data_IF_018797271440
#
_entry.id   IF_018797271440
#
_cell.length_a   1.000
_cell.length_b   1.000
_cell.length_c   1.000
_cell.angle_alpha   90.00
_cell.angle_beta   90.00
_cell.angle_gamma   90.00
#
_symmetry.space_group_name_H-M   'P 1'
#
loop_
_entity.id
_entity.type
_entity.pdbx_description
1 polymer ?
#
# COMPACT_ATOMS: atom_id res chain seq x y z
N UNK A 1 0.53 11.98 5.53
CA UNK A 1 1.32 11.88 3.91
C UNK A 1 0.64 11.07 2.87
N UNK A 2 -0.10 11.77 1.86
CA UNK A 2 -0.47 11.50 1.01
C UNK A 2 0.17 10.86 -0.23
N UNK A 3 -0.17 9.70 -0.75
CA UNK A 3 0.20 9.13 -2.02
C UNK A 3 -0.65 9.14 -3.44
N UNK A 4 0.16 9.77 -4.33
CA UNK A 4 -0.85 10.38 -5.45
C UNK A 4 -0.24 9.48 -6.69
N UNK A 5 -0.94 8.94 -7.56
CA UNK A 5 -0.81 8.02 -8.95
C UNK A 5 -1.51 9.10 -9.94
N UNK A 6 -0.52 9.35 -11.05
CA UNK A 6 -0.51 10.97 -11.87
C UNK A 6 -0.48 10.31 -12.89
N UNK A 7 0.11 9.45 -13.59
CA UNK A 7 -0.06 8.51 -14.45
C UNK A 7 0.20 7.15 -14.43
N UNK A 8 -0.68 6.91 -15.52
CA UNK A 8 -0.45 5.32 -16.16
C UNK A 8 -0.25 4.85 -17.19
N UNK A 9 0.80 4.20 -17.94
CA UNK A 9 0.64 3.69 -19.32
C UNK A 9 1.55 2.40 -19.72
N UNK A 10 0.21 1.61 -20.56
CA UNK A 10 1.02 0.22 -20.87
C UNK A 10 1.98 0.52 -21.95
N UNK A 11 2.82 -0.27 -21.70
CA UNK A 11 4.25 -0.42 -22.65
C UNK A 11 4.16 -1.58 -23.61
N UNK A 12 4.65 -1.44 -25.12
CA UNK A 12 4.45 -2.74 -25.94
C UNK A 12 5.35 -4.21 -25.28
N UNK A 13 5.92 -3.65 -24.68
CA UNK A 13 6.62 -5.01 -23.55
C UNK A 13 5.95 -5.98 -22.60
N UNK A 14 4.68 -5.29 -22.28
CA UNK A 14 3.49 -5.52 -21.13
C UNK A 14 3.80 -5.03 -20.09
N UNK A 15 4.73 -4.36 -19.66
CA UNK A 15 4.93 -3.64 -18.33
C UNK A 15 3.95 -2.65 -18.33
N UNK A 16 4.19 -1.52 -17.10
CA UNK A 16 3.57 -0.36 -17.03
C UNK A 16 3.89 0.51 -16.25
N UNK A 17 4.16 1.82 -17.19
CA UNK A 17 5.21 2.98 -15.97
C UNK A 17 3.78 3.52 -15.36
N UNK A 18 4.05 4.01 -14.23
CA UNK A 18 3.28 4.55 -13.11
C UNK A 18 4.32 5.92 -13.02
N UNK A 19 3.40 6.89 -12.88
CA UNK A 19 3.99 8.27 -12.29
C UNK A 19 3.28 8.26 -10.90
N UNK A 20 4.05 8.14 -9.82
CA UNK A 20 3.33 8.65 -8.46
C UNK A 20 4.37 9.21 -7.73
N UNK A 21 3.75 10.20 -6.99
CA UNK A 21 4.07 11.12 -5.51
C UNK A 21 3.82 10.82 -4.55
N UNK A 22 4.59 11.41 -3.53
CA UNK A 22 4.50 11.38 -2.15
C UNK A 22 4.59 12.56 -1.20
N UNK A 23 3.29 13.29 -0.95
CA UNK A 23 3.20 13.85 -0.07
C UNK A 23 3.45 15.40 -1.12
N UNK A 24 4.66 15.96 -0.94
CA UNK A 24 5.35 17.30 -1.30
C UNK A 24 6.11 17.11 -2.30
N UNK A 25 6.90 15.99 -2.57
CA UNK A 25 7.72 15.70 -3.65
C UNK A 25 7.46 15.30 -4.49
N UNK A 26 7.91 15.62 -5.39
CA UNK A 26 8.31 15.69 -6.92
C UNK A 26 7.49 13.93 -7.69
N UNK A 27 6.75 14.24 -8.63
CA UNK A 27 6.42 12.79 -8.84
C UNK A 27 7.60 12.14 -9.80
N UNK A 28 7.69 11.12 -9.46
CA UNK A 28 8.68 9.93 -9.69
C UNK A 28 8.09 8.68 -11.09
N UNK A 29 8.71 7.87 -11.75
CA UNK A 29 8.37 7.01 -12.83
C UNK A 29 9.07 5.92 -12.02
N UNK A 30 7.75 4.63 -12.13
CA UNK A 30 8.26 3.39 -11.09
C UNK A 30 7.72 2.46 -12.37
N UNK A 31 7.82 1.64 -12.21
CA UNK A 31 7.66 0.31 -13.44
C UNK A 31 6.60 -0.68 -12.57
N UNK A 32 5.69 -1.49 -13.09
CA UNK A 32 5.15 -2.08 -12.60
C UNK A 32 4.41 -3.89 -13.69
N UNK A 33 4.37 -4.84 -13.23
CA UNK A 33 3.68 -5.48 -13.76
C UNK A 33 2.35 -6.16 -13.33
N UNK A 34 1.86 -6.47 -13.80
CA UNK A 34 0.41 -7.61 -13.85
C UNK A 34 0.25 -8.65 -14.73
N UNK A 35 0.62 -9.94 -14.28
CA UNK A 35 0.07 -11.15 -14.69
C UNK A 35 -1.39 -11.89 -14.53
N UNK A 36 -2.37 -11.26 -15.83
CA UNK A 36 -3.58 -11.65 -15.41
C UNK A 36 -4.34 -13.06 -16.22
N UNK A 37 -2.63 -13.78 -16.79
CA UNK A 37 -3.01 -14.98 -17.58
C UNK A 37 -3.78 -16.22 -17.14
N UNK A 38 -3.47 -15.99 -15.73
CA UNK A 38 -4.53 -17.48 -15.01
C UNK A 38 -5.33 -16.82 -14.05
N UNK A 39 -6.72 -16.93 -14.29
CA UNK A 39 -7.49 -17.01 -13.52
C UNK A 39 -7.96 -17.15 -12.09
N UNK A 40 -6.80 -17.51 -11.97
CA UNK A 40 -6.40 -18.67 -10.62
C UNK A 40 -5.19 -17.83 -9.88
N UNK A 41 -4.52 -17.58 -10.77
CA UNK A 41 -3.41 -16.58 -9.61
C UNK A 41 -3.19 -15.75 -10.39
N UNK A 42 -3.56 -13.84 -10.33
CA UNK A 42 -3.08 -12.94 -10.82
C UNK A 42 -1.81 -12.44 -9.71
N UNK A 43 -1.12 -12.31 -10.52
CA UNK A 43 0.07 -11.83 -10.23
C UNK A 43 0.13 -10.22 -10.37
N UNK A 44 0.61 -9.88 -9.39
CA UNK A 44 1.31 -8.33 -10.08
C UNK A 44 2.86 -7.90 -9.39
N UNK A 45 4.09 -7.25 -10.02
CA UNK A 45 4.60 -6.50 -9.43
C UNK A 45 4.92 -4.93 -9.22
N UNK A 46 5.61 -4.46 -8.39
CA UNK A 46 5.55 -3.25 -8.54
C UNK A 46 7.50 -3.18 -8.39
N UNK A 47 7.60 -1.95 -8.70
CA UNK A 47 9.61 -1.49 -8.53
C UNK A 47 9.70 -1.78 -7.00
N UNK A 48 10.53 -2.17 -6.45
CA UNK A 48 11.41 -2.23 -5.21
C UNK A 48 11.57 -1.11 -4.21
N UNK A 49 11.42 0.25 -4.81
CA UNK A 49 11.74 1.34 -4.31
C UNK A 49 9.89 1.36 -4.31
N UNK A 50 9.46 1.20 -4.94
CA UNK A 50 7.84 2.15 -5.21
C UNK A 50 6.90 1.04 -3.77
N UNK A 51 7.33 -0.05 -3.53
CA UNK A 51 7.47 -1.40 -2.79
C UNK A 51 7.44 -0.88 -1.34
N UNK A 52 9.23 -0.29 -1.19
CA UNK A 52 9.65 0.28 0.19
C UNK A 52 8.99 1.41 0.28
N UNK A 53 8.67 2.13 -0.36
CA UNK A 53 8.22 3.31 0.28
C UNK A 53 6.91 3.69 0.23
N UNK A 54 6.19 2.75 0.04
CA UNK A 54 4.60 2.64 0.13
C UNK A 54 4.36 1.31 1.63
N UNK A 55 5.63 0.61 1.73
CA UNK A 55 5.61 0.11 3.70
C UNK A 55 6.28 0.83 4.30
N UNK A 56 6.63 2.01 3.89
CA UNK A 56 7.78 2.77 5.00
C UNK A 56 6.48 4.11 5.39
N UNK A 57 5.62 3.97 4.33
CA UNK A 57 4.23 5.13 4.47
C UNK A 57 3.02 4.64 5.28
N UNK A 58 3.28 2.90 5.41
CA UNK A 58 2.52 2.64 5.73
C UNK A 58 2.56 2.09 6.95
N UNK A 59 3.71 2.08 7.93
CA UNK A 59 4.59 1.75 8.96
C UNK A 59 4.16 3.48 9.76
N UNK A 60 4.69 4.36 9.24
CA UNK A 60 4.55 5.62 9.84
C UNK A 60 3.64 5.72 10.61
N UNK A 61 2.16 5.70 9.03
CA UNK A 61 1.08 5.98 10.02
C UNK A 61 0.32 5.04 10.35
N UNK A 62 0.75 3.86 11.29
CA UNK A 62 0.18 2.73 11.24
C UNK A 62 -0.97 2.14 10.79
N UNK A 63 -0.83 2.31 9.19
CA UNK A 63 -1.35 1.36 8.45
C UNK A 63 -1.06 0.09 7.48
N UNK A 64 -1.63 -0.32 7.16
CA UNK A 64 -1.77 -1.94 6.15
C UNK A 64 -0.87 -1.94 5.03
N UNK A 65 0.28 -1.99 4.94
CA UNK A 65 0.98 -1.51 3.25
C UNK A 65 0.26 -2.86 2.28
N UNK A 66 -0.35 -3.59 2.59
CA UNK A 66 -1.21 -4.09 1.92
C UNK A 66 -2.48 -3.64 1.29
N UNK A 67 -3.13 -2.38 2.00
CA UNK A 67 -4.10 -1.52 1.45
C UNK A 67 -3.40 -1.20 0.45
N UNK A 68 -2.07 -0.37 0.11
CA UNK A 68 -1.63 0.39 -1.05
C UNK A 68 -1.46 -0.80 -2.16
N UNK A 69 -0.56 -1.48 -1.59
CA UNK A 69 -0.51 -2.46 -2.80
C UNK A 69 -1.90 -3.38 -3.50
N UNK A 70 -3.11 -3.83 -3.03
CA UNK A 70 -3.92 -4.15 -3.31
C UNK A 70 -5.03 -3.01 -3.99
N UNK A 71 -4.86 -2.09 -3.87
CA UNK A 71 -5.35 -0.61 -4.27
C UNK A 71 -4.43 -0.28 -5.84
N UNK A 72 -3.38 -0.51 -6.05
CA UNK A 72 -2.21 -0.37 -6.91
C UNK A 72 -2.67 -1.50 -8.12
N UNK A 73 -2.64 -2.35 -7.33
CA UNK A 73 -3.19 -4.09 -7.80
C UNK A 73 -4.46 -3.97 -8.92
N UNK A 74 -5.38 -3.58 -8.20
CA UNK A 74 -6.83 -3.14 -9.06
C UNK A 74 -6.50 -2.18 -10.09
N UNK A 75 -6.03 -1.40 -10.01
CA UNK A 75 -5.89 -0.42 -10.68
C UNK A 75 -5.05 -1.27 -12.23
N UNK A 76 -4.09 -1.70 -11.89
CA UNK A 76 -3.01 -2.20 -12.52
C UNK A 76 -3.74 -3.66 -13.49
N UNK A 77 -4.92 -4.31 -12.80
CA UNK A 77 -5.95 -5.37 -13.24
C UNK A 77 -6.92 -4.36 -14.51
N UNK A 78 -7.46 -3.59 -13.79
CA UNK A 78 -8.25 -2.38 -14.78
C UNK A 78 -7.72 -2.30 -15.32
N UNK A 79 -6.73 -1.58 -15.66
CA UNK A 79 -5.74 -1.15 -16.91
C UNK A 79 -5.35 -2.61 -18.12
N UNK A 80 -5.35 -3.43 -17.64
CA UNK A 80 -5.06 -4.85 -18.41
C UNK A 80 -6.26 -4.84 -19.13
N UNK A 81 -7.47 -5.37 -17.96
CA UNK A 81 -8.53 -5.88 -18.30
C UNK A 81 -9.30 -4.67 -19.15
N UNK A 82 -9.15 -3.92 -19.50
CA UNK A 82 -10.09 -2.59 -20.26
C UNK A 82 -10.77 -1.62 -19.47
N UNK A 83 -11.24 -2.25 -18.14
CA UNK A 83 -12.06 -1.59 -17.53
C UNK A 83 -11.74 0.11 -17.58
N UNK A 84 -12.75 0.74 -16.44
CA UNK A 84 -12.82 2.59 -16.60
C UNK A 84 -11.39 1.85 -15.51
N UNK A 85 -10.88 3.33 -15.09
CA UNK A 85 -9.48 3.68 -14.64
C UNK A 85 -10.20 4.52 -13.77
N UNK A 86 -9.61 5.11 -12.67
CA UNK A 86 -9.77 5.86 -11.81
C UNK A 86 -9.35 6.93 -12.62
N UNK A 87 -10.28 8.45 -12.24
CA UNK A 87 -9.71 9.27 -12.31
C UNK A 87 -8.21 9.92 -12.02
N UNK A 88 -7.64 10.63 -12.73
CA UNK A 88 -6.27 11.13 -12.32
C UNK A 88 -6.08 12.59 -12.43
N UNK A 89 -5.21 12.97 -11.19
CA UNK A 89 -3.95 12.34 -10.05
C UNK A 89 -5.07 11.73 -9.29
N UNK A 90 -5.26 10.21 -9.14
CA UNK A 90 -6.06 9.35 -7.73
C UNK A 90 -5.10 9.49 -6.48
N UNK A 91 -5.85 9.48 -5.56
CA UNK A 91 -5.18 9.30 -4.49
C UNK A 91 -5.12 8.05 -3.74
N UNK A 92 -3.94 7.44 -3.29
CA UNK A 92 -4.11 5.99 -2.62
C UNK A 92 -4.02 6.21 -1.30
N UNK A 93 -4.50 5.09 -0.49
CA UNK A 93 -4.77 5.07 1.11
C UNK A 93 -6.41 5.87 1.51
N UNK A 94 -6.64 6.50 0.68
CA UNK A 94 -8.70 6.90 0.31
C UNK A 94 -9.20 5.44 1.09
N UNK A 95 -10.17 6.28 2.30
CA UNK A 95 -10.82 5.05 2.89
C UNK A 95 -11.86 4.38 2.13
N UNK A 96 -11.81 5.08 0.78
CA UNK A 96 -13.02 4.36 -0.41
C UNK A 96 -12.61 2.63 -0.13
N UNK A 97 -11.48 2.55 -0.65
CA UNK A 97 -11.38 1.29 -0.80
C UNK A 97 -10.68 0.25 -0.14
N UNK A 98 -10.78 0.87 1.15
CA UNK A 98 -10.27 0.10 2.26
C UNK A 98 -11.41 -0.61 2.36
N UNK A 99 -11.63 -1.90 2.21
CA UNK A 99 -12.45 -2.89 1.88
C UNK A 99 -12.64 -3.91 3.83
N UNK A 100 -11.81 -3.16 4.79
CA UNK A 100 -11.34 -3.35 5.88
C UNK A 100 -11.82 -2.25 6.63
N UNK A 101 -12.85 -1.40 6.76
CA UNK A 101 -13.61 -0.70 8.23
C UNK A 101 -12.93 -1.74 9.39
N UNK A 102 -12.09 -0.97 9.99
CA UNK A 102 -11.84 -1.68 11.70
C UNK A 102 -13.00 -1.23 11.94
N UNK A 103 -13.66 -2.48 12.85
CA UNK A 103 -14.42 -2.19 13.67
C UNK A 103 -14.66 -1.18 14.62
N UNK A 104 -15.40 -0.61 15.00
CA UNK A 104 -15.59 0.89 15.85
C UNK A 104 -14.34 0.44 17.37
N UNK A 105 -14.83 -0.74 17.77
CA UNK A 105 -14.27 -1.61 18.64
C UNK A 105 -12.82 -1.83 18.65
N UNK A 106 -12.28 -2.04 17.36
CA UNK A 106 -10.87 -2.05 17.24
C UNK A 106 -10.08 -0.74 17.06
N UNK A 107 -10.88 0.21 16.92
CA UNK A 107 -10.68 1.52 16.71
C UNK A 107 -10.10 2.13 18.23
N UNK A 108 -11.19 2.11 18.69
CA UNK A 108 -11.58 1.97 20.39
C UNK A 108 -10.29 1.57 21.17
N UNK A 109 -10.00 0.37 20.90
CA UNK A 109 -8.65 -0.40 21.74
C UNK A 109 -7.48 -0.04 21.55
N UNK A 110 -7.35 0.11 20.03
CA UNK A 110 -5.85 0.94 19.57
C UNK A 110 -6.15 2.14 20.48
N UNK A 111 -6.57 3.11 20.64
CA UNK A 111 -6.11 3.96 20.92
C UNK A 111 -6.17 3.92 22.97
N UNK A 112 -6.87 2.72 22.99
CA UNK A 112 -6.78 2.61 24.58
C UNK A 112 -6.03 2.43 24.90
N UNK A 113 -4.87 1.07 24.12
CA UNK A 113 -3.81 0.28 23.66
C UNK A 113 -2.40 1.88 23.86
N UNK A 114 -2.73 2.92 23.24
CA UNK A 114 -1.68 3.55 22.50
C UNK A 114 -1.53 4.63 23.97
N UNK A 115 -2.63 4.72 24.38
CA UNK A 115 -2.94 5.90 25.58
C UNK A 115 -1.88 4.54 27.08
N UNK A 116 -2.41 3.41 27.06
CA UNK A 116 -1.57 2.47 27.96
C UNK A 116 -0.21 2.51 27.84
N UNK A 117 0.41 2.97 26.78
CA UNK A 117 2.24 2.71 26.37
C UNK A 117 2.56 4.04 26.74
N UNK A 118 1.57 5.31 26.32
CA UNK A 118 2.20 6.29 26.95
C UNK A 118 2.68 6.71 28.53
N UNK A 119 1.43 6.12 29.34
CA UNK A 119 1.29 5.52 30.93
C UNK A 119 2.89 4.85 31.34
N UNK A 120 3.26 4.26 30.59
CA UNK A 120 4.32 3.08 30.76
C UNK A 120 3.06 1.83 31.68
N UNK A 121 2.14 2.19 31.74
CA UNK A 121 1.49 0.64 32.24
C UNK A 121 1.45 -0.66 31.58
N UNK A 122 1.35 -0.54 30.26
CA UNK A 122 1.82 -1.53 29.31
C UNK A 122 3.93 -1.53 28.85
N UNK A 123 4.27 -2.67 29.37
CA UNK A 123 5.93 -2.61 28.38
C UNK A 123 5.74 -2.24 26.78
N UNK A 124 6.37 -1.47 26.53
CA UNK A 124 6.65 -1.27 25.03
C UNK A 124 6.86 -2.47 24.59
N UNK A 125 6.04 -3.12 23.71
CA UNK A 125 6.83 -4.55 23.23
C UNK A 125 7.18 -4.02 21.54
N UNK A 126 8.69 -3.62 21.90
CA UNK A 126 9.25 -3.49 20.82
C UNK A 126 8.44 -5.19 20.01
N UNK A 127 8.06 -4.94 18.72
CA UNK A 127 7.36 -6.03 18.07
C UNK A 127 8.95 -6.00 17.43
N UNK A 128 9.79 -7.43 17.66
CA UNK A 128 10.27 -8.16 16.97
C UNK A 128 9.77 -9.30 16.17
N UNK A 129 10.04 -9.20 14.60
CA UNK A 129 9.76 -9.48 13.68
C UNK A 129 9.97 -11.30 13.98
N UNK A 130 9.46 -12.20 13.76
CA UNK A 130 9.81 -14.16 14.20
C UNK A 130 10.96 -14.80 13.42
N UNK A 131 11.42 -14.14 12.28
CA UNK A 131 12.79 -14.27 11.91
C UNK A 131 13.93 -13.89 12.96
N UNK A 132 13.84 -12.64 13.04
CA UNK A 132 14.97 -12.15 13.94
C UNK A 132 14.88 -12.30 15.37
N UNK A 133 14.38 -13.70 15.72
CA UNK A 133 14.77 -14.44 17.05
C UNK A 133 15.17 -15.75 16.68
N UNK A 134 15.80 -15.92 15.47
CA UNK A 134 16.57 -17.19 15.01
C UNK A 134 18.25 -16.71 14.87
N UNK A 135 18.58 -15.32 15.05
CA UNK A 135 19.90 -14.89 14.81
C UNK A 135 20.38 -14.95 16.00
N UNK A 136 19.66 -15.02 17.21
CA UNK A 136 20.69 -15.19 18.78
C UNK A 136 20.83 -16.78 19.31
#
# INVERSE_FOLDING_TARGET
>A
MKVFLHKLAKREDGLVDLTVSFGSDPPKNYRASYDGSDDKYKIGSIDEELFMALSDLAHKHFGHCVVYQMELMEILRALNDGDELPELPAEFGTTEFCTLRPSRLRIAWNKLKTMLYKLKVLPSRTWVHPDYRKTA
#
